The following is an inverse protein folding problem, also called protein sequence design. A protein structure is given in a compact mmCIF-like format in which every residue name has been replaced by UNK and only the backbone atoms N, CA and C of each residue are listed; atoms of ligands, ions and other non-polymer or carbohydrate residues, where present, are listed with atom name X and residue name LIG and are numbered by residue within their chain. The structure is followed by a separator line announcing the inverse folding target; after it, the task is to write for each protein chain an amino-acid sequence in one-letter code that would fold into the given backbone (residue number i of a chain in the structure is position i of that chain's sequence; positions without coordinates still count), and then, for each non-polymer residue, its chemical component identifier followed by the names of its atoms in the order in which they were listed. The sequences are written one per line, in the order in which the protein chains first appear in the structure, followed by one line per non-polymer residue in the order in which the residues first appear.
data_IF_841932463973
#
_entry.id   IF_841932463973
#
_cell.length_a   1.000
_cell.length_b   1.000
_cell.length_c   1.000
_cell.angle_alpha   90.00
_cell.angle_beta   90.00
_cell.angle_gamma   90.00
#
_symmetry.space_group_name_H-M   'P 1'
#
loop_
_entity.id
_entity.type
_entity.pdbx_description
1 polymer ?
#
# COMPACT_ATOMS: atom_id res chain seq x y z
N UNK A 1 -22.01 -16.07 13.25
CA UNK A 1 -22.65 -15.32 12.22
C UNK A 1 -21.65 -13.92 11.96
N UNK A 2 -21.57 -13.55 13.33
CA UNK A 2 -20.38 -12.59 13.21
C UNK A 2 -19.04 -13.26 12.66
N UNK A 3 -18.63 -13.80 13.00
CA UNK A 3 -17.17 -14.68 12.78
C UNK A 3 -17.47 -14.30 10.64
N UNK A 4 -18.51 -14.60 10.21
CA UNK A 4 -18.63 -14.83 8.95
C UNK A 4 -18.52 -13.02 7.96
N UNK A 5 -19.48 -12.23 9.39
CA UNK A 5 -19.12 -10.68 8.66
C UNK A 5 -17.78 -10.09 8.81
N UNK A 6 -17.07 -10.89 9.64
CA UNK A 6 -15.66 -10.30 10.08
C UNK A 6 -14.52 -10.68 9.39
N UNK A 7 -14.75 -11.95 8.44
CA UNK A 7 -13.63 -12.65 7.71
C UNK A 7 -14.29 -12.13 5.94
N UNK A 8 -15.70 -11.69 5.71
CA UNK A 8 -15.72 -10.96 4.59
C UNK A 8 -15.01 -8.91 4.79
N UNK A 9 -15.22 -9.00 5.76
CA UNK A 9 -14.51 -7.23 6.25
C UNK A 9 -13.25 -7.44 5.88
N UNK A 10 -12.47 -8.44 6.08
CA UNK A 10 -11.02 -8.61 6.41
C UNK A 10 -10.79 -8.98 4.98
N UNK A 11 -11.33 -9.64 4.38
CA UNK A 11 -11.32 -9.89 2.79
C UNK A 11 -11.49 -8.78 1.73
N UNK A 12 -12.27 -7.68 1.91
CA UNK A 12 -12.96 -6.78 1.34
C UNK A 12 -11.59 -5.87 1.25
N UNK A 13 -10.28 -5.88 1.43
CA UNK A 13 -9.75 -4.88 1.14
C UNK A 13 -10.33 -3.57 0.81
N UNK A 14 -9.90 -2.36 0.77
CA UNK A 14 -10.22 -1.00 0.22
C UNK A 14 -8.85 -0.60 -0.75
N UNK A 15 -9.65 -0.62 -2.10
CA UNK A 15 -8.81 -0.97 -3.15
C UNK A 15 -8.88 0.57 -3.81
N UNK A 16 -7.79 1.37 -4.49
CA UNK A 16 -8.54 2.21 -5.99
C UNK A 16 -7.59 1.77 -6.81
N UNK A 17 -8.87 1.24 -8.02
CA UNK A 17 -8.63 1.17 -9.13
C UNK A 17 -7.79 1.92 -10.09
N UNK A 18 -7.04 1.22 -11.33
CA UNK A 18 -6.06 2.49 -11.83
C UNK A 18 -7.27 2.94 -13.38
N UNK A 19 -6.70 3.99 -13.88
CA UNK A 19 -7.61 4.50 -14.79
C UNK A 19 -7.60 3.22 -16.09
N UNK A 20 -6.60 2.83 -15.85
CA UNK A 20 -6.45 1.80 -17.12
C UNK A 20 -6.26 0.34 -16.83
N UNK A 21 -6.23 -0.33 -17.60
CA UNK A 21 -5.86 -1.70 -17.19
C UNK A 21 -4.47 -1.82 -16.85
N UNK A 22 -4.46 -2.38 -15.74
CA UNK A 22 -2.99 -2.60 -15.35
C UNK A 22 -2.66 -3.79 -14.94
N UNK A 23 -0.96 -4.22 -14.17
CA UNK A 23 -0.76 -5.49 -14.07
C UNK A 23 0.12 -5.61 -12.87
N UNK A 24 0.00 -4.13 -12.42
CA UNK A 24 0.72 -3.84 -10.73
C UNK A 24 -0.10 -3.70 -10.09
N UNK A 25 -0.05 -4.42 -8.49
CA UNK A 25 -1.09 -3.69 -7.18
C UNK A 25 0.44 -3.31 -5.90
N UNK A 26 -0.12 -1.79 -5.54
CA UNK A 26 1.08 -1.79 -4.84
C UNK A 26 0.32 -1.77 -3.31
N UNK A 27 0.47 -2.15 -2.21
CA UNK A 27 -0.01 -2.56 -1.25
C UNK A 27 0.10 -1.87 0.23
N UNK A 28 -0.65 -1.16 0.26
CA UNK A 28 -0.81 -0.46 1.93
C UNK A 28 -0.96 -0.81 3.02
N UNK A 29 -0.63 0.32 4.04
CA UNK A 29 -1.52 -0.39 5.82
C UNK A 29 -2.84 -0.59 6.02
N UNK A 30 -2.76 1.34 5.50
CA UNK A 30 -4.19 1.79 5.39
C UNK A 30 -4.15 2.46 4.36
N UNK A 31 -6.16 3.17 3.98
CA UNK A 31 -6.16 3.63 2.97
C UNK A 31 -6.26 5.22 2.63
N UNK A 32 -5.51 5.75 3.67
CA UNK A 32 -4.83 7.31 4.08
C UNK A 32 -3.66 6.75 3.06
N UNK A 33 -3.07 5.74 3.35
CA UNK A 33 -1.51 5.77 2.87
C UNK A 33 -1.23 5.86 1.39
N UNK A 34 -2.56 4.97 0.59
CA UNK A 34 -2.31 4.81 -0.80
C UNK A 34 -3.14 5.97 -1.41
N UNK A 35 -3.99 6.43 -0.64
CA UNK A 35 -4.38 8.06 -0.95
C UNK A 35 -3.17 8.86 -0.94
N UNK A 36 -2.31 9.31 -0.11
CA UNK A 36 -0.94 9.54 -0.10
C UNK A 36 -0.08 9.41 -0.85
N UNK A 37 0.20 8.31 -1.41
CA UNK A 37 1.07 7.95 -2.69
C UNK A 37 0.75 8.02 -3.68
N UNK A 38 -0.37 7.96 -4.02
CA UNK A 38 -1.31 8.92 -5.44
C UNK A 38 -0.95 9.94 -5.72
N UNK A 39 -1.07 11.26 -4.32
CA UNK A 39 -1.00 12.30 -4.40
C UNK A 39 0.67 12.73 -4.53
N UNK A 40 1.08 11.83 -4.14
CA UNK A 40 3.08 12.39 -4.19
C UNK A 40 3.43 12.05 -5.52
N UNK A 41 2.84 10.49 -5.88
CA UNK A 41 3.40 10.45 -7.27
C UNK A 41 2.45 11.07 -8.63
N UNK A 42 1.37 11.60 -8.13
CA UNK A 42 0.36 12.73 -9.47
C UNK A 42 -0.17 11.84 -10.78
N UNK A 43 -0.20 10.26 -10.30
CA UNK A 43 -0.33 9.83 -11.47
C UNK A 43 -1.68 8.45 -10.83
N UNK A 44 -2.71 8.21 -10.85
CA UNK A 44 -3.67 7.46 -10.80
C UNK A 44 -3.71 6.64 -11.43
N UNK A 45 -2.86 6.33 -12.54
CA UNK A 45 -3.68 5.87 -13.84
C UNK A 45 -2.66 4.01 -14.11
N UNK A 46 -1.94 3.93 -13.64
CA UNK A 46 -0.57 2.97 -13.66
C UNK A 46 -0.88 1.69 -12.85
N UNK A 47 -1.54 1.84 -11.62
CA UNK A 47 -1.49 0.42 -10.48
C UNK A 47 -2.85 0.56 -10.23
N UNK A 48 -3.28 -0.32 -9.56
CA UNK A 48 -4.20 -0.89 -8.18
C UNK A 48 -3.30 -0.38 -7.21
N UNK A 49 -4.50 0.16 -6.40
CA UNK A 49 -3.68 0.89 -4.87
C UNK A 49 -4.61 0.24 -3.99
N UNK A 50 -4.49 -0.99 -3.17
CA UNK A 50 -4.73 -1.79 -2.04
C UNK A 50 -4.34 -1.27 -0.78
N UNK A 51 -5.29 -1.54 0.26
CA UNK A 51 -5.02 -1.29 1.41
C UNK A 51 -5.18 -2.35 2.42
N UNK A 52 -4.47 -3.17 3.07
CA UNK A 52 -4.91 -4.66 4.04
C UNK A 52 -5.53 -3.87 4.94
N UNK A 53 -5.86 -2.92 5.64
CA UNK A 53 -6.94 -2.83 6.89
C UNK A 53 -5.80 -2.84 8.14
N UNK A 54 -4.53 -2.85 8.47
CA UNK A 54 -3.59 -3.18 9.11
C UNK A 54 -2.68 -4.45 8.81
N UNK A 55 -1.75 -4.91 9.20
CA UNK A 55 -0.60 -5.87 9.30
C UNK A 55 -0.37 -6.65 10.17
N UNK A 56 -0.17 -7.73 10.38
CA UNK A 56 0.28 -8.75 11.58
C UNK A 56 1.33 -9.39 11.42
N UNK A 57 2.37 -9.03 12.70
CA UNK A 57 3.70 -9.24 12.83
C UNK A 57 3.68 -11.33 12.56
N UNK A 58 2.88 -12.12 12.50
CA UNK A 58 2.86 -13.33 12.39
C UNK A 58 3.15 -13.83 10.92
N UNK A 59 3.18 -13.23 10.18
CA UNK A 59 4.10 -13.95 9.14
C UNK A 59 2.96 -14.45 7.49
N UNK A 60 1.77 -14.29 8.76
CA UNK A 60 0.39 -14.78 7.48
C UNK A 60 0.01 -14.21 6.37
N UNK A 61 -0.13 -14.92 5.39
CA UNK A 61 -0.59 -14.29 4.37
C UNK A 61 -2.18 -13.26 4.63
N UNK A 62 -2.32 -12.30 4.12
CA UNK A 62 -2.85 -11.76 4.25
C UNK A 62 -4.06 -11.54 3.31
N UNK A 63 -5.57 -11.90 4.04
CA UNK A 63 -6.33 -12.26 3.54
C UNK A 63 -7.21 -11.19 2.35
N UNK A 64 -6.95 -9.88 2.82
CA UNK A 64 -7.28 -8.80 1.41
C UNK A 64 -6.66 -8.96 0.20
N UNK A 65 -5.13 -8.90 0.39
CA UNK A 65 -4.22 -9.72 -1.16
C UNK A 65 -4.38 -10.78 -1.58
N UNK A 66 -4.53 -11.34 -0.70
CA UNK A 66 -4.58 -13.36 -1.34
C UNK A 66 -6.30 -13.24 -2.25
N UNK A 67 -7.37 -12.60 -1.53
CA UNK A 67 -8.78 -12.45 -2.45
C UNK A 67 -9.05 -11.45 -3.56
N UNK A 68 -7.93 -9.91 -3.47
CA UNK A 68 -7.52 -9.81 -4.46
C UNK A 68 -6.94 -10.25 -5.39
N UNK A 69 -5.65 -10.31 -5.47
CA UNK A 69 -4.62 -11.67 -6.37
C UNK A 69 -5.96 -12.94 -6.81
N UNK A 70 -6.54 -13.16 -6.10
CA UNK A 70 -7.74 -14.44 -6.85
C UNK A 70 -8.41 -13.97 -7.62
N UNK A 71 -9.18 -12.41 -7.48
CA UNK A 71 -10.16 -11.64 -8.53
C UNK A 71 -9.10 -11.11 -9.35
N UNK A 72 -7.89 -11.20 -9.30
CA UNK A 72 -7.11 -10.20 -10.41
C UNK A 72 -5.66 -11.02 -11.16
N UNK A 73 -6.33 -12.17 -11.98
CA UNK A 73 -5.21 -12.74 -12.31
C UNK A 73 -4.52 -11.98 -13.38
N UNK A 74 -4.39 -11.37 -13.53
CA UNK A 74 -3.61 -10.31 -14.87
C UNK A 74 -2.72 -9.62 -13.88
N UNK A 75 -2.58 -10.03 -12.96
CA UNK A 75 -1.49 -8.73 -11.77
C UNK A 75 -0.19 -9.82 -11.60
N UNK A 76 0.94 -9.36 -12.02
CA UNK A 76 2.40 -10.15 -12.46
C UNK A 76 3.40 -9.69 -11.24
N UNK A 77 2.87 -8.02 -10.64
CA UNK A 77 4.07 -7.43 -9.67
C UNK A 77 3.24 -6.68 -8.47
N UNK A 78 3.85 -7.10 -7.19
CA UNK A 78 3.60 -6.77 -6.05
C UNK A 78 4.46 -5.46 -5.61
N UNK A 79 4.06 -4.20 -5.53
CA UNK A 79 4.71 -3.09 -4.68
C UNK A 79 4.41 -3.28 -3.21
N UNK A 80 5.47 -3.78 -2.10
CA UNK A 80 5.43 -3.46 -1.05
C UNK A 80 5.14 -2.67 -0.28
N UNK A 81 4.19 -1.05 -0.14
CA UNK A 81 4.30 -0.31 0.27
C UNK A 81 4.07 0.27 1.26
N UNK A 82 4.29 -0.59 2.51
CA UNK A 82 3.83 -0.93 4.27
C UNK A 82 4.68 0.06 5.03
N UNK A 83 4.23 0.37 6.42
CA UNK A 83 4.87 1.32 6.68
C UNK A 83 6.23 0.89 6.98
N UNK A 84 6.89 2.06 7.22
CA UNK A 84 8.48 1.60 7.54
C UNK A 84 8.99 1.42 8.92
N UNK A 85 8.15 1.30 9.63
CA UNK A 85 8.30 0.87 11.23
C UNK A 85 8.71 -1.03 11.14
N UNK A 86 9.04 -1.25 12.81
CA UNK A 86 9.29 -2.54 12.70
C UNK A 86 8.32 -3.59 12.56
N UNK A 87 6.52 -3.37 12.86
CA UNK A 87 5.84 -4.46 12.28
C UNK A 87 5.28 -4.25 10.76
N UNK A 88 5.53 -3.41 9.41
CA UNK A 88 5.65 -3.20 8.62
C UNK A 88 6.41 -3.56 7.54
N UNK A 89 8.47 -3.69 8.37
CA UNK A 89 9.22 -4.00 7.86
C UNK A 89 8.70 -5.92 8.00
N UNK A 90 8.55 -6.02 8.95
CA UNK A 90 8.22 -8.09 9.32
C UNK A 90 7.44 -8.12 8.44
N UNK A 91 6.16 -7.60 8.23
CA UNK A 91 5.07 -7.60 7.01
C UNK A 91 4.98 -7.86 5.91
N UNK A 92 6.41 -6.91 5.45
CA UNK A 92 6.67 -7.24 4.01
C UNK A 92 7.78 -8.36 3.60
N UNK A 93 8.09 -8.67 4.89
CA UNK A 93 9.20 -10.02 4.73
C UNK A 93 8.56 -10.99 4.20
N UNK A 94 7.64 -11.21 5.39
CA UNK A 94 7.04 -12.49 5.67
C UNK A 94 6.12 -12.06 4.20
N UNK A 95 5.51 -11.24 3.39
CA UNK A 95 4.31 -11.03 2.29
C UNK A 95 5.77 -11.99 0.95
N UNK A 96 6.52 -11.24 1.17
CA UNK A 96 7.28 -11.15 0.10
C UNK A 96 7.90 -13.03 -0.24
N UNK A 97 8.17 -13.64 1.03
CA UNK A 97 8.06 -15.27 1.14
C UNK A 97 7.12 -15.72 0.58
N UNK A 98 6.19 -15.83 0.82
CA UNK A 98 4.88 -16.50 0.34
C UNK A 98 4.46 -16.15 -1.29
N UNK A 99 4.92 -14.82 -1.73
CA UNK A 99 4.88 -14.11 -2.76
C UNK A 99 6.11 -14.23 -4.70
N UNK A 100 7.26 -14.43 -3.78
CA UNK A 100 8.48 -13.83 -4.51
C UNK A 100 8.56 -15.06 -5.93
N UNK A 101 7.89 -16.19 -5.57
CA UNK A 101 7.99 -17.66 -6.11
C UNK A 101 6.82 -17.06 -7.46
N UNK A 102 6.33 -16.72 -7.08
CA UNK A 102 4.95 -16.50 -8.46
C UNK A 102 4.43 -14.78 -9.17
N UNK A 103 5.45 -14.04 -8.02
CA UNK A 103 4.97 -12.56 -8.50
C UNK A 103 6.49 -11.85 -8.75
N UNK A 104 6.75 -10.71 -9.29
CA UNK A 104 7.61 -9.66 -9.06
C UNK A 104 7.31 -8.95 -7.77
N UNK A 105 7.84 -9.38 -6.68
CA UNK A 105 7.65 -8.28 -5.81
C UNK A 105 8.76 -7.33 -5.10
N UNK A 106 8.21 -5.74 -5.26
CA UNK A 106 9.39 -4.65 -4.79
C UNK A 106 9.21 -4.11 -3.46
N UNK A 107 9.92 -4.22 -2.65
CA UNK A 107 9.56 -3.72 -1.38
C UNK A 107 10.27 -2.48 -1.24
N UNK A 108 8.69 -1.09 -1.13
CA UNK A 108 9.27 -0.03 -1.26
C UNK A 108 8.49 0.93 -0.36
N UNK A 109 9.26 0.99 1.02
CA UNK A 109 8.46 1.47 2.16
C UNK A 109 8.62 3.03 2.25
N UNK A 110 8.41 3.93 2.71
CA UNK A 110 7.66 5.33 2.52
C UNK A 110 9.68 5.42 3.26
N UNK A 111 10.51 6.61 2.46
CA UNK A 111 11.60 6.96 3.15
C UNK A 111 11.70 7.73 4.71
N UNK A 112 10.58 7.66 5.53
CA UNK A 112 10.59 8.02 6.76
C UNK A 112 10.64 7.08 7.69
N UNK A 113 11.79 7.22 8.60
CA UNK A 113 11.84 5.72 9.52
C UNK A 113 10.49 6.06 10.60
N UNK A 114 10.31 4.97 10.53
CA UNK A 114 9.05 4.77 11.59
C UNK A 114 7.78 5.34 11.15
N UNK A 115 7.71 5.93 9.70
CA UNK A 115 6.91 7.01 9.05
C UNK A 115 5.97 6.06 8.00
N UNK A 116 4.87 7.10 7.24
CA UNK A 116 4.00 6.20 6.50
C UNK A 116 4.02 7.45 5.40
N UNK A 117 3.31 6.88 4.24
CA UNK A 117 3.04 7.12 3.16
C UNK A 117 2.40 9.21 3.15
N UNK A 118 1.17 8.38 4.18
CA UNK A 118 0.82 9.88 4.74
C UNK A 118 1.34 11.13 5.38
N UNK A 119 2.75 10.58 6.33
CA UNK A 119 3.89 11.36 6.92
C UNK A 119 4.43 11.92 5.30
N UNK A 120 5.33 11.14 5.00
CA UNK A 120 5.84 11.59 3.21
C UNK A 120 5.07 13.04 2.70
N UNK A 121 3.17 12.42 2.51
CA UNK A 121 2.43 13.70 1.66
C UNK A 121 2.89 14.51 2.34
N UNK A 122 2.60 14.57 3.80
CA UNK A 122 2.30 15.85 5.09
C UNK A 122 3.85 16.82 4.93
N UNK A 123 5.03 15.97 4.71
CA UNK A 123 5.82 16.49 4.78
C UNK A 123 6.46 17.22 3.52
N UNK A 124 5.94 16.43 2.33
CA UNK A 124 5.93 17.09 0.76
C UNK A 124 4.83 18.68 0.91
N UNK A 125 3.89 18.22 1.58
CA UNK A 125 3.19 19.63 1.61
C UNK A 125 3.74 20.85 2.39
N UNK A 126 4.23 20.37 3.08
CA UNK A 126 4.93 21.16 4.43
C UNK A 126 6.19 22.02 3.68
N UNK A 127 6.84 21.56 3.04
CA UNK A 127 8.32 21.90 2.06
C UNK A 127 7.69 22.81 1.18
N UNK A 128 6.53 22.33 0.01
CA UNK A 128 6.16 23.08 -1.07
C UNK A 128 5.72 24.80 -0.02
N UNK A 129 4.88 24.71 0.91
CA UNK A 129 4.32 25.51 1.66
C UNK A 129 5.46 26.72 1.90
N UNK A 130 6.33 26.16 2.75
CA UNK A 130 7.93 27.02 2.99
C UNK A 130 8.78 27.64 1.70
N UNK A 131 8.54 27.17 0.89
CA UNK A 131 9.37 27.61 -0.52
C UNK A 131 8.29 28.45 -1.05
N UNK A 132 7.10 28.24 -1.37
CA UNK A 132 5.81 29.32 -1.78
C UNK A 132 5.73 30.46 -0.91
N UNK A 133 6.06 30.50 0.54
CA UNK A 133 5.96 31.62 1.26
C UNK A 133 7.46 32.33 1.08
N UNK A 134 8.58 31.68 0.92
CA UNK A 134 9.29 32.45 0.75
C UNK A 134 10.48 33.33 -0.69
N UNK A 135 9.26 32.65 -1.52
CA UNK A 135 9.44 32.62 -3.06
C UNK A 135 8.28 34.07 -2.84
N UNK A 136 7.24 34.72 -2.20
CA UNK A 136 5.92 35.83 -2.09
C UNK A 136 6.36 36.40 -1.24
N UNK A 137 7.91 36.54 -0.64
CA UNK A 137 8.22 37.75 0.48
C UNK A 137 9.06 38.38 -0.64
#
# INVERSE_FOLDING_TARGET
ESRGLGDVYKRQGFCIPPMQPGTTVAVFEAAIDAMAEMTLCGDAADKYRLSLGGVSSSGKEPLALQEFLRQHPEITTIELRLDNDAKGRMASVGIRKIYADRYTVHDLPPNIENGDYADMAKNNLMARTAAHRAVCR
#
